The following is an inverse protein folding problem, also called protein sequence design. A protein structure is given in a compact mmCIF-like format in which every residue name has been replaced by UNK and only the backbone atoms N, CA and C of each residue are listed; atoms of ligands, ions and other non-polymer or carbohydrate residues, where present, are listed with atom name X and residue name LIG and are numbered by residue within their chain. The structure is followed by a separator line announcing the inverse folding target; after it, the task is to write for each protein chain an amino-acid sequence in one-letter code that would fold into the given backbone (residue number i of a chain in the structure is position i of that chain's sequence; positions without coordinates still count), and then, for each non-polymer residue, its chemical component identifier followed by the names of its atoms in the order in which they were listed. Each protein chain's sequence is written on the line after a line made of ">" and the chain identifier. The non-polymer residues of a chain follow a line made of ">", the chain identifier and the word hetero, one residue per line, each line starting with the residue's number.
data_IF_469575860338
#
_entry.id   IF_469575860338
#
_cell.length_a   1.000
_cell.length_b   1.000
_cell.length_c   1.000
_cell.angle_alpha   90.00
_cell.angle_beta   90.00
_cell.angle_gamma   90.00
#
_symmetry.space_group_name_H-M   'P 1'
#
loop_
_entity.id
_entity.type
_entity.pdbx_description
1 polymer ?
#
# COMPACT_ATOMS: atom_id res chain seq x y z
N UNK A 1 7.18 0.07 -25.72
CA UNK A 1 8.02 0.53 -24.48
C UNK A 1 7.02 -1.18 -23.44
N UNK A 2 7.67 -1.88 -22.63
CA UNK A 2 7.48 -2.73 -21.74
C UNK A 2 7.55 -2.05 -20.80
N UNK A 3 6.08 -1.83 -19.65
CA UNK A 3 6.28 -1.15 -18.28
C UNK A 3 7.04 -2.66 -17.23
N UNK A 4 7.34 -2.81 -16.27
CA UNK A 4 7.93 -3.37 -15.78
C UNK A 4 7.48 -3.45 -14.41
N UNK A 5 7.32 -4.19 -13.47
CA UNK A 5 6.71 -3.96 -12.30
C UNK A 5 8.06 -3.69 -11.29
N UNK A 6 9.05 -4.03 -11.45
CA UNK A 6 10.16 -3.58 -11.14
C UNK A 6 10.16 -2.25 -10.66
N UNK A 7 10.33 -1.18 -12.18
CA UNK A 7 10.11 -0.18 -12.33
C UNK A 7 9.03 0.88 -11.72
N UNK A 8 7.90 0.35 -11.75
CA UNK A 8 6.92 1.12 -10.95
C UNK A 8 7.38 1.15 -9.53
N UNK A 9 7.64 0.00 -8.74
CA UNK A 9 8.29 0.34 -7.46
C UNK A 9 9.30 0.81 -7.10
N UNK A 10 10.12 1.26 -8.04
CA UNK A 10 11.33 1.67 -7.79
C UNK A 10 10.57 3.71 -8.11
N UNK A 11 9.91 3.97 -8.51
CA UNK A 11 9.46 4.81 -8.46
C UNK A 11 8.62 5.41 -7.28
N UNK A 12 7.73 3.83 -6.56
CA UNK A 12 7.57 4.77 -5.41
C UNK A 12 7.97 4.60 -4.91
N UNK A 13 9.10 4.57 -4.18
CA UNK A 13 10.01 4.19 -3.36
C UNK A 13 10.26 5.72 -3.17
N UNK A 14 10.39 7.18 -4.18
CA UNK A 14 10.93 8.41 -3.98
C UNK A 14 9.55 8.92 -3.71
N UNK A 15 7.93 8.71 -3.66
CA UNK A 15 7.25 9.10 -3.25
C UNK A 15 6.44 8.91 -2.00
N UNK A 16 7.04 7.46 -1.38
CA UNK A 16 6.67 6.76 -0.16
C UNK A 16 8.04 7.46 0.67
N UNK A 17 8.57 8.59 0.76
CA UNK A 17 9.92 8.67 1.52
C UNK A 17 8.92 9.74 2.88
N UNK A 18 8.83 9.41 4.06
CA UNK A 18 8.24 9.63 5.05
C UNK A 18 6.88 9.50 5.11
N UNK A 19 6.21 8.74 4.12
CA UNK A 19 4.75 8.41 4.09
C UNK A 19 5.08 7.11 5.84
N UNK A 20 4.09 6.49 6.38
CA UNK A 20 3.96 5.72 7.62
C UNK A 20 4.05 4.12 6.80
N UNK A 21 5.24 3.41 7.32
CA UNK A 21 5.94 2.10 6.79
C UNK A 21 4.87 1.02 6.38
N UNK A 22 3.29 1.13 6.77
CA UNK A 22 2.30 0.62 7.09
C UNK A 22 1.73 0.70 5.66
N UNK A 23 1.30 2.15 5.57
CA UNK A 23 0.55 2.76 4.19
C UNK A 23 1.82 2.67 2.88
N UNK A 24 2.89 2.89 3.16
CA UNK A 24 3.99 2.49 2.15
C UNK A 24 3.84 0.79 1.85
N UNK A 25 3.35 0.15 2.69
CA UNK A 25 3.57 -1.71 1.77
C UNK A 25 2.37 -1.53 1.28
N UNK A 26 1.18 -1.01 1.98
CA UNK A 26 -0.33 -1.04 1.24
C UNK A 26 0.23 -0.53 -0.23
N UNK A 27 0.67 0.52 0.04
CA UNK A 27 0.83 0.84 -1.92
C UNK A 27 1.80 0.36 -2.48
N UNK A 28 2.91 -0.15 -2.32
CA UNK A 28 3.31 -1.58 -3.00
C UNK A 28 2.93 -2.67 -3.01
N UNK A 29 1.43 -2.61 -2.40
CA UNK A 29 0.88 -4.22 -2.65
C UNK A 29 -0.23 -3.80 -3.73
N UNK A 30 -0.41 -2.61 -3.22
CA UNK A 30 -1.77 -2.22 -4.51
C UNK A 30 -1.08 -2.08 -5.97
N UNK A 31 -0.02 -1.75 -5.96
CA UNK A 31 1.09 -1.27 -7.22
C UNK A 31 0.84 -3.13 -7.74
N UNK A 32 1.25 -3.87 -7.09
CA UNK A 32 1.72 -5.26 -7.87
C UNK A 32 0.33 -6.03 -7.75
N UNK A 33 -0.83 -5.47 -7.06
CA UNK A 33 -2.32 -6.46 -7.34
C UNK A 33 -2.75 -5.97 -8.83
N UNK A 34 -2.82 -4.51 -9.02
CA UNK A 34 -3.16 -4.09 -9.94
C UNK A 34 -2.44 -4.52 -11.43
N UNK A 35 -0.82 -4.51 -11.11
CA UNK A 35 0.25 -4.80 -12.22
C UNK A 35 -0.40 -6.66 -12.43
N UNK A 36 -1.06 -7.31 -11.61
CA UNK A 36 -1.40 -8.65 -12.06
C UNK A 36 -2.64 -8.54 -12.32
N UNK A 37 -3.60 -7.42 -12.77
CA UNK A 37 -4.90 -7.48 -13.95
C UNK A 37 -4.30 -6.37 -15.10
N UNK A 38 -2.94 -5.98 -15.21
CA UNK A 38 -2.24 -5.56 -15.99
C UNK A 38 -3.13 -4.15 -16.52
N UNK A 39 -3.44 -3.47 -14.80
CA UNK A 39 -3.46 -1.96 -14.72
C UNK A 39 -1.76 -1.54 -14.54
N UNK A 40 -1.12 -0.58 -14.83
CA UNK A 40 0.16 0.02 -14.03
C UNK A 40 -0.41 1.19 -13.51
N UNK A 41 -0.15 1.42 -12.61
CA UNK A 41 -0.32 2.88 -11.64
C UNK A 41 0.94 3.02 -11.09
N UNK A 42 1.26 4.38 -10.91
CA UNK A 42 2.39 5.49 -10.45
C UNK A 42 1.68 6.00 -8.65
N UNK A 43 2.65 5.87 -7.74
CA UNK A 43 2.46 7.24 -7.08
C UNK A 43 3.21 7.92 -7.34
N UNK A 44 2.06 9.53 -7.10
CA UNK A 44 2.01 10.39 -7.65
C UNK A 44 2.49 11.55 -6.20
N UNK A 45 2.34 11.37 -5.26
CA UNK A 45 1.99 12.12 -3.94
C UNK A 45 2.02 11.22 -2.51
N UNK A 46 2.84 11.17 -1.97
CA UNK A 46 3.06 10.92 -0.69
C UNK A 46 3.07 11.83 0.75
N UNK A 47 4.32 11.78 1.28
CA UNK A 47 4.44 12.68 2.10
C UNK A 47 4.06 14.23 1.57
N UNK A 48 3.26 15.07 2.39
CA UNK A 48 3.36 16.52 1.71
C UNK A 48 3.69 17.12 3.29
N UNK A 49 4.59 18.30 2.93
CA UNK A 49 4.30 19.40 4.37
C UNK A 49 3.83 20.10 4.31
N UNK A 50 3.86 20.82 5.86
CA UNK A 50 2.84 22.07 5.68
C UNK A 50 2.98 22.91 5.00
N UNK A 51 3.58 23.71 4.60
CA UNK A 51 4.39 24.57 4.12
C UNK A 51 3.93 24.15 2.73
N UNK A 52 4.62 23.28 1.40
CA UNK A 52 4.05 22.69 0.38
C UNK A 52 2.37 22.36 0.23
N UNK A 53 1.91 22.24 1.23
CA UNK A 53 -0.09 22.29 1.32
C UNK A 53 -0.21 23.45 1.27
N UNK A 54 0.19 24.56 2.20
CA UNK A 54 -0.23 25.58 1.99
C UNK A 54 -0.19 26.21 0.48
N UNK A 55 0.83 26.24 -0.20
CA UNK A 55 1.19 26.28 -1.43
C UNK A 55 0.28 25.56 -2.31
N UNK A 56 -0.26 24.84 -2.25
CA UNK A 56 -1.11 24.29 -3.13
C UNK A 56 -2.88 24.89 -2.94
N UNK A 57 -2.99 24.98 -1.47
CA UNK A 57 -3.82 25.64 -1.00
C UNK A 57 -3.99 27.13 -1.96
N UNK A 58 -3.24 28.13 -1.77
CA UNK A 58 -3.03 29.27 -2.43
C UNK A 58 -3.47 29.10 -4.22
N UNK A 59 -2.82 28.14 -4.78
CA UNK A 59 -3.41 27.90 -5.81
C UNK A 59 -4.97 27.98 -6.12
N UNK A 60 -5.15 28.93 -6.98
CA UNK A 60 -6.66 29.95 -7.43
C UNK A 60 -7.44 30.40 -6.51
N UNK A 61 -6.59 30.84 -5.63
CA UNK A 61 -7.03 31.58 -4.41
C UNK A 61 -6.17 33.10 -4.27
N UNK A 62 -4.68 32.76 -3.89
CA UNK A 62 -4.03 33.94 -3.91
C UNK A 62 -2.91 33.66 -5.17
N UNK A 63 -2.69 32.90 -5.34
CA UNK A 63 -2.25 32.64 -6.47
C UNK A 63 -2.36 31.64 -8.06
N UNK A 64 -2.50 32.00 -9.26
CA UNK A 64 -2.78 31.59 -10.32
C UNK A 64 -3.18 30.29 -10.41
N UNK A 65 -3.87 29.61 -11.48
CA UNK A 65 -4.25 28.22 -11.30
C UNK A 65 -5.51 27.82 -11.03
N UNK A 66 -5.75 26.61 -11.02
CA UNK A 66 -6.95 25.52 -10.72
C UNK A 66 -7.05 25.33 -9.30
N UNK A 67 -8.03 25.62 -8.55
CA UNK A 67 -7.67 24.77 -7.17
C UNK A 67 -7.86 23.44 -7.18
N UNK A 68 -6.72 23.08 -6.47
CA UNK A 68 -6.38 21.39 -6.27
C UNK A 68 -7.11 20.89 -5.09
N UNK A 69 -6.68 21.59 -4.06
CA UNK A 69 -7.38 21.27 -2.62
C UNK A 69 -7.71 21.71 -2.19
N UNK A 70 -8.61 21.82 -0.96
CA UNK A 70 -9.37 22.56 -0.19
C UNK A 70 -9.61 22.35 1.07
N UNK A 71 -7.82 22.11 1.22
CA UNK A 71 -7.26 21.58 2.58
C UNK A 71 -6.19 22.37 2.51
N UNK A 72 -5.97 23.06 3.92
CA UNK A 72 -4.79 23.97 4.49
C UNK A 72 -3.74 23.21 4.78
N UNK A 73 -2.50 23.49 5.00
CA UNK A 73 -1.88 22.71 6.03
C UNK A 73 -1.81 22.22 6.97
N UNK A 74 -1.98 21.39 7.37
CA UNK A 74 -2.55 20.42 8.42
C UNK A 74 -3.70 20.16 8.68
N UNK A 75 -4.61 20.17 7.73
CA UNK A 75 -5.92 19.46 7.40
C UNK A 75 -6.27 18.46 6.03
N UNK A 76 -4.55 18.02 5.60
CA UNK A 76 -4.34 17.03 5.08
C UNK A 76 -3.61 15.64 5.68
N UNK A 77 -4.08 14.56 5.23
CA UNK A 77 -4.05 13.19 6.20
C UNK A 77 -2.09 13.37 5.07
N UNK A 78 -2.10 13.56 3.91
CA UNK A 78 -0.64 13.87 3.38
C UNK A 78 0.77 14.08 4.42
N UNK A 79 -0.32 15.41 5.31
CA UNK A 79 0.79 16.63 5.81
C UNK A 79 1.54 15.62 7.22
N UNK A 80 0.68 13.92 7.07
CA UNK A 80 1.10 13.12 8.44
C UNK A 80 1.77 11.96 7.75
N UNK A 81 2.14 12.15 6.53
CA UNK A 81 2.22 10.82 5.99
C UNK A 81 1.45 9.57 6.01
N UNK A 82 0.23 10.03 6.10
CA UNK A 82 -1.59 8.97 6.22
C UNK A 82 -1.82 8.46 5.01
N UNK A 83 -1.42 9.43 4.00
CA UNK A 83 -2.63 9.19 2.37
C UNK A 83 -0.90 9.37 1.28
N UNK A 84 -1.65 8.91 0.15
CA UNK A 84 -0.57 8.77 -1.05
C UNK A 84 -2.03 8.61 -2.35
N UNK A 85 -1.54 9.84 -3.08
CA UNK A 85 -2.13 9.60 -4.42
C UNK A 85 -1.56 8.94 -5.77
N UNK A 86 -2.40 8.37 -6.36
CA UNK A 86 -1.68 7.20 -7.01
C UNK A 86 -2.39 7.95 -8.82
N UNK A 87 -2.02 7.87 -9.94
CA UNK A 87 -2.23 7.77 -10.80
C UNK A 87 -2.17 6.36 -12.37
N UNK A 88 -3.55 6.00 -12.96
CA UNK A 88 -3.42 4.94 -13.90
C UNK A 88 -2.94 5.43 -15.25
N UNK A 89 -1.55 4.44 -15.95
CA UNK A 89 -0.70 5.00 -16.72
C UNK A 89 -1.77 4.40 -18.16
N UNK A 90 -1.21 5.02 -18.88
CA UNK A 90 -1.43 4.91 -20.57
C UNK A 90 -0.04 3.40 -20.86
N UNK A 91 -0.30 2.39 -22.15
CA UNK A 91 0.79 1.65 -22.65
C UNK A 91 1.27 2.73 -23.17
N UNK A 92 1.83 3.61 -23.37
CA UNK A 92 3.16 4.35 -23.18
C UNK A 92 3.36 5.07 -22.15
N UNK A 93 3.45 4.45 -21.01
CA UNK A 93 3.60 5.05 -19.77
C UNK A 93 3.26 6.65 -19.50
N UNK A 94 2.50 7.53 -20.37
CA UNK A 94 1.71 8.57 -19.78
C UNK A 94 0.76 8.29 -18.78
N UNK A 95 0.49 9.46 -18.09
CA UNK A 95 -0.59 9.27 -17.39
C UNK A 95 -1.87 9.94 -17.58
N UNK A 96 -2.82 8.57 -17.56
CA UNK A 96 -4.26 8.70 -17.77
C UNK A 96 -5.27 9.31 -17.02
N UNK A 97 -5.64 10.33 -16.63
CA UNK A 97 -6.50 11.36 -16.25
C UNK A 97 -7.55 11.37 -15.94
N UNK A 98 -8.05 10.36 -17.41
CA UNK A 98 -10.03 9.67 -17.47
C UNK A 98 -10.23 8.96 -16.38
N UNK A 99 -10.87 9.37 -15.76
CA UNK A 99 -11.13 8.35 -14.69
C UNK A 99 -12.59 6.97 -14.85
N UNK A 100 -11.56 6.21 -15.50
CA UNK A 100 -12.76 4.95 -15.77
C UNK A 100 -12.86 4.02 -14.41
N UNK A 101 -13.30 2.68 -15.89
CA UNK A 101 -13.69 1.52 -14.82
C UNK A 101 -11.89 0.73 -14.61
N UNK A 102 -10.78 1.37 -14.72
CA UNK A 102 -9.10 0.93 -14.06
C UNK A 102 -9.25 1.71 -13.21
N UNK A 103 -9.46 3.06 -12.75
CA UNK A 103 -8.99 3.51 -11.80
C UNK A 103 -10.26 3.01 -10.64
N UNK A 104 -11.70 2.53 -11.18
CA UNK A 104 -12.64 2.48 -10.01
C UNK A 104 -12.21 0.80 -9.50
N UNK A 105 -11.48 -0.27 -10.26
CA UNK A 105 -10.95 -1.52 -10.12
C UNK A 105 -9.93 -1.22 -9.16
N UNK A 106 -8.77 0.28 -9.48
CA UNK A 106 -7.56 0.37 -8.29
C UNK A 106 -8.52 0.91 -7.28
N UNK A 107 -9.23 1.59 -7.18
CA UNK A 107 -9.83 1.65 -5.93
C UNK A 107 -10.53 0.91 -5.05
N UNK A 108 -11.42 -0.16 -5.42
CA UNK A 108 -11.39 -1.31 -5.05
C UNK A 108 -10.55 -2.49 -4.77
N UNK A 109 -9.52 -2.72 -5.31
CA UNK A 109 -8.08 -3.14 -5.01
C UNK A 109 -7.47 -2.28 -3.77
N UNK A 110 -7.47 -1.29 -3.69
CA UNK A 110 -7.18 -0.40 -2.75
C UNK A 110 -7.92 -0.68 -1.39
N UNK A 111 -9.44 -0.69 -1.30
CA UNK A 111 -10.37 -0.98 -0.01
C UNK A 111 -9.88 -2.50 0.20
N UNK A 112 -9.98 -3.44 -0.80
CA UNK A 112 -9.55 -4.23 0.07
C UNK A 112 -7.87 -4.88 0.56
N UNK A 113 -7.68 -3.82 0.44
CA UNK A 113 -5.86 -4.12 1.26
C UNK A 113 -6.07 -3.01 2.56
N UNK A 114 -7.35 -2.61 3.31
CA UNK A 114 -7.90 -1.26 3.99
C UNK A 114 -7.71 -0.33 4.01
N UNK A 115 -7.37 0.72 2.74
CA UNK A 115 -7.37 1.35 2.57
C UNK A 115 -8.72 2.80 2.33
N UNK A 116 -8.95 3.69 3.25
CA UNK A 116 -9.96 4.37 2.41
C UNK A 116 -9.48 4.86 0.91
N UNK A 117 -10.69 5.16 0.26
CA UNK A 117 -10.33 5.71 -1.16
C UNK A 117 -11.33 6.80 -1.33
N UNK A 118 -10.45 7.81 -1.54
CA UNK A 118 -11.24 9.36 -1.81
C UNK A 118 -12.08 9.50 -3.13
N UNK A 119 -12.29 8.63 -4.02
CA UNK A 119 -13.38 8.10 -4.72
C UNK A 119 -14.89 8.04 -4.72
N UNK A 120 -14.71 7.38 -3.08
CA UNK A 120 -15.98 6.80 -2.31
C UNK A 120 -16.26 8.04 -2.02
N UNK A 121 -16.10 9.02 -1.67
CA UNK A 121 -16.16 10.69 -0.97
C UNK A 121 -17.50 10.95 -1.73
N UNK A 122 -18.34 11.73 -0.81
CA UNK A 122 -19.84 11.97 -1.18
C UNK A 122 -19.83 13.51 -2.32
N UNK A 123 -19.01 13.64 -1.54
CA UNK A 123 -18.61 15.43 -2.34
C UNK A 123 -16.88 15.82 -2.66
N UNK A 124 -17.06 16.15 -3.97
CA UNK A 124 -15.35 16.73 -3.88
C UNK A 124 -14.41 15.33 -4.26
N UNK A 125 -14.73 14.18 -4.90
CA UNK A 125 -14.41 13.46 -4.83
C UNK A 125 -13.27 13.41 -5.32
N UNK A 126 -12.01 12.91 -4.83
CA UNK A 126 -10.44 12.83 -4.85
C UNK A 126 -10.29 11.04 -5.43
N UNK A 127 -10.34 11.07 -6.97
CA UNK A 127 -10.36 9.57 -7.07
C UNK A 127 -8.50 9.29 -6.88
N UNK A 128 -7.59 9.95 -6.85
CA UNK A 128 -6.08 10.07 -6.55
C UNK A 128 -5.97 9.08 -5.21
N UNK A 129 -6.59 9.93 -4.57
CA UNK A 129 -6.36 9.74 -3.11
C UNK A 129 -6.79 8.55 -2.34
N UNK A 130 -5.77 8.06 -1.98
CA UNK A 130 -5.96 6.91 -0.68
C UNK A 130 -5.12 7.47 0.74
N UNK A 131 -6.09 6.96 1.63
CA UNK A 131 -5.25 7.10 3.27
C UNK A 131 -5.75 6.10 3.91
N UNK A 132 -5.36 5.99 5.05
CA UNK A 132 -4.79 4.91 6.18
C UNK A 132 -4.78 5.37 7.76
N UNK A 133 -5.85 6.04 8.30
CA UNK A 133 -6.01 6.87 9.77
C UNK A 133 -5.91 6.22 11.00
N UNK A 134 -5.70 4.62 10.79
CA UNK A 134 -5.40 3.79 11.71
C UNK A 134 -6.25 4.67 13.12
N UNK A 135 -7.64 4.85 12.76
CA UNK A 135 -8.76 5.74 13.60
C UNK A 135 -8.20 6.74 13.97
N UNK A 136 -7.32 7.86 13.83
CA UNK A 136 -7.27 9.37 14.46
C UNK A 136 -7.76 10.18 13.36
N UNK A 137 -8.37 11.19 13.46
CA UNK A 137 -8.95 12.04 13.19
C UNK A 137 -7.47 13.05 12.58
N UNK A 138 -8.22 14.21 11.69
CA UNK A 138 -6.79 15.34 11.92
C UNK A 138 -6.88 16.06 12.78
N UNK A 139 -7.55 16.10 13.51
CA UNK A 139 -7.59 16.87 14.83
C UNK A 139 -6.79 16.01 15.87
N UNK A 140 -6.94 14.86 16.16
CA UNK A 140 -5.89 14.24 16.78
C UNK A 140 -4.28 14.38 16.19
N UNK A 141 -4.66 14.12 15.35
CA UNK A 141 -3.25 14.50 14.63
C UNK A 141 -2.23 15.80 14.51
N UNK A 142 -2.98 17.05 14.58
CA UNK A 142 -2.83 18.35 14.93
C UNK A 142 -2.43 18.39 16.44
N UNK A 143 -3.28 17.91 17.32
CA UNK A 143 -2.95 17.90 18.72
C UNK A 143 -2.05 16.47 18.97
N UNK A 144 -0.67 16.31 18.09
CA UNK A 144 -0.31 15.18 18.25
C UNK A 144 -0.10 13.69 18.49
N UNK A 145 -1.45 13.47 18.32
CA UNK A 145 -1.61 12.53 18.18
C UNK A 145 -1.11 11.63 17.17
N UNK A 146 -0.14 10.37 17.15
CA UNK A 146 0.27 9.90 15.70
C UNK A 146 -0.32 7.98 16.05
N UNK A 147 -0.29 7.49 14.96
CA UNK A 147 -0.66 5.96 15.15
C UNK A 147 0.09 5.34 16.25
N UNK A 148 -0.48 4.58 17.03
CA UNK A 148 0.40 3.51 17.76
C UNK A 148 1.00 2.64 16.69
N UNK A 149 2.59 2.23 17.44
CA UNK A 149 3.37 1.57 16.50
C UNK A 149 1.99 -0.06 16.79
N UNK A 150 2.11 0.11 15.37
CA UNK A 150 1.04 -1.54 14.79
C UNK A 150 2.27 -2.39 15.07
N UNK A 151 2.03 -3.10 16.08
CA UNK A 151 3.50 -4.59 16.14
C UNK A 151 4.34 -4.58 14.46
N UNK A 152 5.20 -4.13 13.70
CA UNK A 152 5.81 -4.07 12.74
C UNK A 152 5.38 -5.54 11.98
N UNK A 153 4.73 -4.79 10.99
CA UNK A 153 4.20 -5.67 9.97
C UNK A 153 5.90 -6.55 9.71
N UNK A 154 5.85 -7.83 10.77
CA UNK A 154 7.31 -8.43 10.35
C UNK A 154 7.28 -8.64 9.03
N UNK A 155 8.61 -8.57 8.17
CA UNK A 155 9.25 -8.61 6.38
C UNK A 155 9.04 -10.07 6.86
N UNK A 156 7.88 -10.31 6.04
CA UNK A 156 7.82 -12.10 4.99
C UNK A 156 9.29 -12.96 5.15
N UNK A 157 9.52 -12.99 6.12
CA UNK A 157 11.27 -14.11 6.55
C UNK A 157 11.48 -15.03 5.64
N UNK A 158 10.39 -15.04 4.65
CA UNK A 158 10.42 -15.42 3.43
C UNK A 158 11.20 -15.34 2.05
N UNK A 159 11.04 -14.34 2.16
CA UNK A 159 11.24 -13.10 1.02
C UNK A 159 12.79 -13.27 0.75
N UNK A 160 12.79 -13.58 -0.64
CA UNK A 160 14.43 -13.67 -1.15
C UNK A 160 14.75 -15.23 -0.76
N UNK A 161 14.30 -16.02 -0.03
CA UNK A 161 15.10 -17.15 0.54
C UNK A 161 14.95 -18.58 -1.00
N UNK A 162 15.81 -19.07 -0.83
CA UNK A 162 16.19 -20.38 -2.04
C UNK A 162 14.40 -20.85 -2.03
N UNK A 163 14.26 -21.04 -0.47
CA UNK A 163 12.81 -22.09 -0.67
C UNK A 163 11.81 -21.39 -1.16
N UNK A 164 11.81 -20.25 -0.96
CA UNK A 164 10.36 -19.37 -0.78
C UNK A 164 9.03 -19.92 -1.72
N UNK A 165 9.54 -20.60 -3.07
CA UNK A 165 8.37 -20.83 -3.97
C UNK A 165 8.16 -22.04 -3.51
N UNK A 166 8.25 -23.28 -2.60
CA UNK A 166 8.13 -24.66 -2.47
C UNK A 166 7.56 -23.92 -1.03
N UNK A 167 7.96 -23.29 -0.32
CA UNK A 167 6.99 -22.57 1.04
C UNK A 167 6.02 -22.42 0.71
N UNK A 168 5.87 -21.72 -0.03
CA UNK A 168 4.35 -20.53 -0.28
C UNK A 168 3.60 -21.55 -0.96
N UNK A 169 4.16 -22.62 -1.95
CA UNK A 169 2.96 -23.64 -2.40
C UNK A 169 3.08 -24.91 -1.39
N UNK A 170 3.60 -25.17 -0.60
CA UNK A 170 3.10 -25.91 0.97
C UNK A 170 2.41 -25.00 1.32
N UNK A 171 2.39 -23.63 1.76
CA UNK A 171 1.55 -23.04 2.67
C UNK A 171 -0.09 -23.36 1.93
N UNK A 172 0.20 -23.15 0.74
CA UNK A 172 -1.25 -23.08 0.11
C UNK A 172 -1.76 -24.29 -0.24
N UNK A 173 -0.86 -25.75 -0.07
CA UNK A 173 -1.51 -26.57 0.49
C UNK A 173 -2.16 -27.10 1.76
N UNK A 174 -1.76 -26.25 2.52
CA UNK A 174 -2.25 -26.65 4.06
C UNK A 174 -1.20 -27.55 4.44
N UNK A 175 -0.18 -28.08 4.17
CA UNK A 175 1.08 -28.96 4.42
C UNK A 175 1.45 -28.50 5.73
N UNK A 176 2.57 -27.30 5.27
CA UNK A 176 2.74 -26.54 6.30
C UNK A 176 2.04 -25.45 6.70
N UNK A 177 2.71 -24.77 7.68
CA UNK A 177 2.19 -23.52 8.45
C UNK A 177 2.90 -22.87 9.03
N UNK A 178 3.22 -21.28 9.07
CA UNK A 178 3.90 -20.51 9.55
C UNK A 178 3.67 -20.59 11.04
N UNK A 179 4.27 -19.95 11.77
CA UNK A 179 4.16 -19.75 13.72
C UNK A 179 3.21 -18.65 14.04
N UNK A 180 2.66 -19.20 15.12
CA UNK A 180 1.43 -18.12 15.97
C UNK A 180 2.24 -16.38 15.96
N UNK A 181 3.61 -16.48 15.72
CA UNK A 181 3.93 -14.77 15.37
C UNK A 181 4.20 -14.57 14.36
N UNK A 182 3.87 -14.81 12.67
CA UNK A 182 3.18 -14.57 11.11
C UNK A 182 5.05 -14.95 10.71
N UNK A 183 6.13 -15.70 11.11
CA UNK A 183 6.88 -16.05 10.48
C UNK A 183 7.02 -17.77 9.92
N UNK A 184 7.83 -17.45 9.16
CA UNK A 184 8.09 -19.15 8.80
C UNK A 184 9.37 -19.97 9.10
N UNK A 185 10.57 -19.06 9.35
CA UNK A 185 11.62 -19.21 10.23
C UNK A 185 12.47 -20.21 9.10
N UNK A 186 12.81 -20.04 7.94
CA UNK A 186 12.98 -21.01 7.05
C UNK A 186 14.11 -21.86 7.32
N UNK A 187 15.28 -21.07 8.22
CA UNK A 187 16.98 -21.17 8.54
C UNK A 187 16.67 -22.21 10.06
N UNK A 188 15.99 -22.29 10.79
CA UNK A 188 15.49 -22.96 11.74
C UNK A 188 15.39 -24.64 11.25
N UNK A 189 15.70 -25.18 11.98
CA UNK A 189 15.53 -26.89 12.04
C UNK A 189 14.32 -27.51 12.22
N UNK A 190 13.71 -28.09 11.25
CA UNK A 190 12.39 -28.48 11.95
C UNK A 190 12.31 -30.08 13.18
N UNK A 191 11.74 -29.63 13.89
CA UNK A 191 11.39 -30.25 14.89
C UNK A 191 10.56 -31.80 14.65
N UNK A 192 11.02 -33.06 15.84
CA UNK A 192 10.32 -34.00 15.34
C UNK A 192 8.61 -33.98 15.44
N UNK A 193 7.91 -32.99 16.17
CA UNK A 193 6.32 -32.88 16.29
C UNK A 193 6.39 -32.46 15.13
N UNK A 194 7.22 -31.43 14.27
CA UNK A 194 6.59 -30.45 13.12
C UNK A 194 6.78 -31.37 12.05
N UNK A 195 7.98 -32.64 11.90
CA UNK A 195 7.79 -33.66 10.85
C UNK A 195 6.37 -34.22 10.89
N UNK A 196 6.23 -34.95 12.34
CA UNK A 196 5.02 -35.94 12.45
C UNK A 196 4.14 -34.99 11.59
N UNK A 197 3.39 -33.97 11.96
CA UNK A 197 2.30 -33.04 11.42
C UNK A 197 2.44 -33.15 9.83
N UNK A 198 3.68 -32.67 9.62
CA UNK A 198 4.22 -32.66 8.11
C UNK A 198 3.75 -33.74 7.44
N UNK A 199 4.04 -35.39 7.91
CA UNK A 199 4.08 -36.71 7.54
C UNK A 199 2.02 -36.65 7.26
N UNK A 200 1.49 -36.70 8.78
CA UNK A 200 -0.04 -36.76 8.59
C UNK A 200 -0.87 -35.99 7.41
N UNK A 201 -0.35 -34.87 7.25
CA UNK A 201 -1.08 -33.68 6.27
C UNK A 201 -0.68 -34.07 4.83
N UNK A 202 0.51 -35.04 4.94
CA UNK A 202 0.92 -36.02 3.30
C UNK A 202 0.25 -37.27 3.57
N UNK A 203 -0.60 -37.33 4.47
CA UNK A 203 -1.09 -39.24 4.46
C UNK A 203 -0.47 -39.83 4.73
N UNK A 204 0.64 -39.45 5.35
CA UNK A 204 1.95 -40.34 5.12
C UNK A 204 2.54 -41.09 6.61
N UNK A 205 1.29 -40.88 7.55
CA UNK A 205 1.37 -41.75 9.05
C UNK A 205 -0.07 -42.60 8.57
N UNK A 206 -0.22 -43.88 9.04
CA UNK A 206 -0.80 -44.33 9.01
C UNK A 206 -1.26 -45.19 10.69
#
# INVERSE_FOLDING_TARGET
>A
MTILLKELLEKAEKKLQGVHPVIAEKARQLISLAFKEGIHIIITQGLRTIEEQNELYAQGRTKPGKIVTNAKGGYSFHNFGLAFDFAVLNADGSVNWNVDEKWKRVGALGKSLGLEWGGDWRTFKDYPHFQYTFGLSLTDLRAGKRPKEEKEVKKDDITGHWAEGSIRKAIQKGIIKGYSDGQFKPNEPVTRAQLAVILDRLGLLK
#
